data_IF_038897253006
#
_entry.id   IF_038897253006
#
_cell.length_a   1.000
_cell.length_b   1.000
_cell.length_c   1.000
_cell.angle_alpha   90.00
_cell.angle_beta   90.00
_cell.angle_gamma   90.00
#
_symmetry.space_group_name_H-M   'P 1'
#
loop_
_entity.id
_entity.type
_entity.pdbx_description
1 polymer ?
#
# COMPACT_ATOMS: atom_id res chain seq x y z
N UNK A 1 -8.30 -43.82 -6.24
CA UNK A 1 -8.57 -42.60 -6.70
C UNK A 1 -8.73 -41.76 -5.92
N UNK A 2 -8.08 -40.72 -6.55
CA UNK A 2 -7.74 -39.44 -5.81
C UNK A 2 -9.36 -38.42 -5.73
N UNK A 3 -9.58 -38.28 -4.29
CA UNK A 3 -10.45 -37.15 -3.96
C UNK A 3 -10.85 -36.39 -4.58
N UNK A 4 -11.81 -36.04 -5.47
CA UNK A 4 -12.31 -34.81 -6.05
C UNK A 4 -12.02 -33.75 -5.49
N UNK A 5 -11.50 -32.77 -6.22
CA UNK A 5 -11.38 -31.38 -5.47
C UNK A 5 -12.95 -30.99 -5.47
N UNK A 6 -13.52 -29.83 -4.21
CA UNK A 6 -14.29 -29.95 -4.09
C UNK A 6 -14.28 -28.26 -4.51
N UNK A 7 -14.87 -27.98 -5.68
CA UNK A 7 -15.17 -27.28 -6.84
C UNK A 7 -16.45 -25.94 -6.44
N UNK A 8 -17.64 -26.75 -5.58
CA UNK A 8 -18.39 -25.77 -4.98
C UNK A 8 -18.85 -24.30 -4.59
N UNK A 9 -17.09 -23.67 -4.13
CA UNK A 9 -16.57 -22.91 -3.33
C UNK A 9 -17.20 -21.78 -4.81
N UNK A 10 -16.80 -22.15 -5.93
CA UNK A 10 -16.79 -21.14 -7.46
C UNK A 10 -17.96 -20.58 -7.39
N UNK A 11 -19.26 -21.73 -7.37
CA UNK A 11 -20.54 -21.36 -7.33
C UNK A 11 -20.76 -20.13 -6.34
N UNK A 12 -20.69 -20.70 -5.47
CA UNK A 12 -20.82 -19.80 -4.15
C UNK A 12 -20.21 -18.39 -4.35
N UNK A 13 -18.73 -18.44 -4.69
CA UNK A 13 -18.33 -16.83 -5.06
C UNK A 13 -19.39 -16.52 -6.25
N UNK A 14 -19.85 -16.90 -7.29
CA UNK A 14 -20.76 -16.54 -8.28
C UNK A 14 -22.25 -15.87 -7.81
N UNK A 15 -22.34 -16.09 -7.06
CA UNK A 15 -24.03 -15.85 -6.43
C UNK A 15 -23.60 -14.64 -5.42
N UNK A 16 -22.59 -14.99 -5.01
CA UNK A 16 -22.24 -13.67 -3.66
C UNK A 16 -21.81 -12.45 -4.56
N UNK A 17 -21.06 -12.79 -5.44
CA UNK A 17 -20.29 -11.50 -6.23
C UNK A 17 -21.24 -10.55 -7.24
N UNK A 18 -22.38 -11.21 -7.79
CA UNK A 18 -23.96 -11.21 -7.94
C UNK A 18 -24.37 -10.29 -7.23
N UNK A 19 -24.63 -10.61 -6.03
CA UNK A 19 -25.49 -9.79 -5.15
C UNK A 19 -24.72 -8.56 -4.42
N UNK A 20 -23.57 -8.76 -4.30
CA UNK A 20 -22.84 -7.48 -3.68
C UNK A 20 -22.67 -6.03 -4.24
N UNK A 21 -22.97 -5.91 -5.38
CA UNK A 21 -23.46 -4.34 -5.86
C UNK A 21 -24.66 -4.15 -5.33
N UNK A 22 -25.84 -4.84 -5.90
CA UNK A 22 -26.90 -4.50 -5.03
C UNK A 22 -27.44 -4.59 -4.19
N UNK A 23 -26.70 -5.23 -2.98
CA UNK A 23 -26.59 -5.05 -1.57
C UNK A 23 -26.28 -3.88 -0.89
N UNK A 24 -25.04 -3.36 -1.99
CA UNK A 24 -23.98 -2.08 -1.37
C UNK A 24 -24.61 -0.96 -1.94
N UNK A 25 -25.20 -0.92 -3.09
CA UNK A 25 -26.95 0.33 -3.29
C UNK A 25 -27.91 0.31 -2.54
N UNK A 26 -28.08 -0.60 -1.83
CA UNK A 26 -29.54 -0.93 -1.33
C UNK A 26 -28.76 0.20 0.31
N UNK A 27 -27.56 0.63 0.33
CA UNK A 27 -26.89 0.47 1.83
C UNK A 27 -26.61 -0.44 3.18
N UNK A 28 -26.70 -1.49 2.61
CA UNK A 28 -25.71 -2.92 3.43
C UNK A 28 -24.59 -2.47 3.19
N UNK A 29 -23.93 -2.74 4.18
CA UNK A 29 -22.39 -2.95 4.80
C UNK A 29 -21.70 -4.55 4.10
N UNK A 30 -20.75 -4.18 3.00
CA UNK A 30 -20.18 -5.81 2.86
C UNK A 30 -19.95 -6.29 3.84
N UNK A 31 -19.84 -6.49 4.84
CA UNK A 31 -19.55 -7.24 6.19
C UNK A 31 -20.63 -8.60 6.35
N UNK A 32 -21.57 -7.56 6.44
CA UNK A 32 -22.80 -8.41 6.62
C UNK A 32 -23.39 -9.35 5.36
N UNK A 33 -23.24 -8.74 4.06
CA UNK A 33 -23.07 -9.57 3.13
C UNK A 33 -22.81 -11.02 3.12
N UNK A 34 -21.27 -11.05 3.42
CA UNK A 34 -20.19 -11.64 3.29
C UNK A 34 -21.11 -12.61 4.22
N UNK A 35 -20.53 -12.05 5.29
CA UNK A 35 -21.29 -12.93 6.69
C UNK A 35 -22.95 -14.09 6.44
N UNK A 36 -23.57 -13.78 5.86
CA UNK A 36 -24.86 -14.24 5.06
C UNK A 36 -24.19 -15.05 4.89
N UNK A 37 -23.71 -14.90 3.30
CA UNK A 37 -22.95 -15.78 2.58
C UNK A 37 -22.02 -17.18 3.21
N UNK A 38 -21.00 -16.33 3.93
CA UNK A 38 -20.41 -17.38 4.62
C UNK A 38 -21.28 -18.51 5.42
N UNK A 39 -22.30 -17.91 6.29
CA UNK A 39 -23.51 -18.97 7.20
C UNK A 39 -24.34 -19.78 5.86
N UNK A 40 -24.89 -19.11 4.94
CA UNK A 40 -25.65 -20.18 3.70
C UNK A 40 -24.63 -21.43 3.26
N UNK A 41 -23.63 -21.04 2.63
CA UNK A 41 -22.26 -21.87 2.54
C UNK A 41 -21.72 -22.43 3.68
N UNK A 42 -22.13 -23.06 4.81
CA UNK A 42 -22.00 -23.57 6.22
C UNK A 42 -20.56 -23.42 6.15
N UNK A 43 -19.60 -22.11 5.95
CA UNK A 43 -18.13 -21.99 6.19
C UNK A 43 -17.97 -21.23 6.75
N UNK A 44 -16.89 -21.07 7.61
CA UNK A 44 -16.36 -19.65 8.63
C UNK A 44 -16.19 -18.95 7.98
N UNK A 45 -16.39 -17.51 8.02
CA UNK A 45 -16.52 -15.87 7.90
C UNK A 45 -14.63 -15.86 7.04
N UNK A 46 -13.87 -16.17 7.64
CA UNK A 46 -12.56 -16.02 6.73
C UNK A 46 -12.32 -16.93 5.69
N UNK A 47 -12.63 -18.41 5.48
CA UNK A 47 -13.05 -19.23 4.70
C UNK A 47 -13.42 -18.58 3.31
N UNK A 48 -14.78 -18.15 3.72
CA UNK A 48 -15.68 -17.94 2.64
C UNK A 48 -14.86 -16.00 2.20
N UNK A 49 -14.36 -15.22 2.37
CA UNK A 49 -13.63 -14.38 2.47
C UNK A 49 -11.97 -14.93 1.82
N UNK A 50 -11.48 -16.13 1.58
CA UNK A 50 -11.01 -16.52 1.13
C UNK A 50 -11.47 -17.21 -0.10
N UNK A 51 -12.51 -17.78 -0.66
CA UNK A 51 -12.89 -17.85 -2.03
C UNK A 51 -13.29 -17.05 -2.76
N UNK A 52 -13.90 -15.81 -1.83
CA UNK A 52 -13.89 -14.19 -2.85
C UNK A 52 -12.64 -14.24 -3.04
N UNK A 53 -11.60 -14.02 -2.62
CA UNK A 53 -10.08 -13.48 -3.13
C UNK A 53 -9.63 -14.70 -4.34
N UNK A 54 -10.20 -15.59 -3.74
CA UNK A 54 -9.74 -16.30 -5.27
C UNK A 54 -10.44 -16.48 -6.23
N UNK A 55 -11.80 -16.43 -5.95
CA UNK A 55 -12.74 -16.12 -7.20
C UNK A 55 -12.35 -14.88 -8.14
N UNK A 56 -12.00 -13.99 -7.43
CA UNK A 56 -12.04 -12.50 -8.40
C UNK A 56 -10.21 -12.66 -8.67
N UNK A 57 -9.42 -13.13 -8.31
CA UNK A 57 -8.45 -13.51 -8.81
C UNK A 57 -8.65 -14.49 -10.45
N UNK A 58 -9.08 -15.15 -10.50
CA UNK A 58 -9.64 -16.37 -11.93
C UNK A 58 -10.88 -15.16 -12.33
N UNK A 59 -11.54 -13.98 -12.13
CA UNK A 59 -11.93 -13.11 -13.38
C UNK A 59 -10.95 -12.50 -13.42
N UNK A 60 -9.89 -11.71 -12.78
CA UNK A 60 -9.11 -10.75 -13.13
C UNK A 60 -8.41 -11.81 -14.42
N UNK A 61 -7.49 -13.05 -14.01
CA UNK A 61 -6.79 -13.52 -15.28
C UNK A 61 -7.59 -13.64 -16.59
N UNK A 62 -9.00 -14.31 -16.16
CA UNK A 62 -9.85 -14.98 -17.33
C UNK A 62 -10.89 -14.49 -16.91
N UNK A 63 -11.98 -12.90 -17.34
CA UNK A 63 -13.51 -12.90 -17.07
C UNK A 63 -14.37 -13.84 -17.64
N UNK A 64 -15.39 -14.17 -17.04
CA UNK A 64 -16.33 -15.18 -17.97
C UNK A 64 -16.55 -16.79 -18.02
N UNK A 65 -15.51 -17.44 -16.61
CA UNK A 65 -15.40 -18.44 -16.78
C UNK A 65 -16.56 -19.17 -15.72
N UNK A 66 -17.21 -20.24 -16.78
CA UNK A 66 -18.30 -20.96 -16.18
C UNK A 66 -17.25 -21.72 -15.28
N UNK A 67 -19.01 -22.41 -15.27
CA UNK A 67 -18.30 -22.92 -13.61
C UNK A 67 -18.01 -24.44 -13.86
N UNK A 68 -18.35 -24.99 -14.95
CA UNK A 68 -17.68 -26.80 -15.63
C UNK A 68 -16.29 -26.40 -15.77
N UNK A 69 -15.59 -24.97 -16.25
CA UNK A 69 -14.23 -24.95 -16.24
C UNK A 69 -13.28 -24.57 -15.15
N UNK A 70 -13.90 -24.91 -13.80
CA UNK A 70 -13.37 -24.64 -12.40
C UNK A 70 -13.27 -25.97 -12.07
N UNK A 71 -12.25 -26.68 -12.20
CA UNK A 71 -12.11 -28.17 -11.91
C UNK A 71 -11.18 -28.05 -10.48
N UNK A 72 -10.40 -26.82 -10.08
CA UNK A 72 -9.66 -26.26 -8.37
C UNK A 72 -10.04 -26.56 -7.71
N UNK A 73 -9.32 -26.46 -6.65
CA UNK A 73 -9.52 -26.01 -5.24
C UNK A 73 -9.80 -24.19 -4.98
N UNK A 74 -10.27 -23.85 -4.28
CA UNK A 74 -10.10 -22.28 -3.99
C UNK A 74 -8.80 -22.08 -3.29
N UNK A 75 -8.19 -22.95 -2.63
CA UNK A 75 -6.78 -22.50 -2.40
C UNK A 75 -5.68 -22.74 -3.61
N UNK A 76 -5.93 -23.96 -4.86
CA UNK A 76 -4.84 -23.40 -5.35
C UNK A 76 -5.15 -21.89 -6.42
N UNK A 77 -6.63 -21.76 -6.61
CA UNK A 77 -6.88 -20.22 -7.43
C UNK A 77 -6.55 -19.11 -6.51
N UNK A 78 -6.38 -19.09 -5.21
CA UNK A 78 -5.98 -18.61 -4.24
C UNK A 78 -4.40 -18.59 -4.45
N UNK A 79 -3.78 -19.13 -4.76
CA UNK A 79 -2.44 -19.50 -4.86
C UNK A 79 -1.53 -18.68 -6.12
N UNK A 80 -2.37 -19.61 -7.16
CA UNK A 80 -2.55 -18.50 -8.65
C UNK A 80 -2.61 -17.17 -8.42
N UNK A 81 -3.69 -16.57 -7.44
CA UNK A 81 -3.57 -14.93 -7.69
C UNK A 81 -2.56 -14.52 -7.21
N UNK A 82 -1.56 -15.07 -6.04
CA UNK A 82 -0.56 -14.88 -5.51
C UNK A 82 0.60 -14.33 -6.33
N UNK A 83 0.55 -15.70 -7.50
CA UNK A 83 1.49 -15.61 -8.23
C UNK A 83 1.45 -14.48 -9.75
N UNK A 84 0.15 -14.75 -10.18
CA UNK A 84 -0.11 -12.97 -10.63
C UNK A 84 -0.03 -12.20 -10.20
N UNK A 85 0.07 -11.83 -9.12
CA UNK A 85 0.64 -10.45 -8.37
C UNK A 85 2.12 -10.56 -8.02
N UNK A 86 2.92 -11.22 -8.21
CA UNK A 86 4.90 -11.17 -8.89
C UNK A 86 4.59 -11.32 -9.98
N UNK A 87 4.55 -12.16 -11.41
CA UNK A 87 4.46 -12.41 -12.62
C UNK A 87 2.81 -12.65 -12.75
N UNK A 88 2.37 -12.34 -13.62
CA UNK A 88 1.16 -12.22 -14.53
C UNK A 88 1.37 -13.07 -15.20
N UNK A 89 2.29 -12.84 -16.72
CA UNK A 89 3.01 -14.01 -17.24
C UNK A 89 2.78 -15.37 -16.78
N UNK A 90 3.51 -15.54 -16.17
CA UNK A 90 3.18 -17.18 -15.41
C UNK A 90 2.25 -17.40 -14.84
N UNK A 91 1.44 -16.82 -14.37
CA UNK A 91 0.02 -16.93 -13.77
C UNK A 91 -0.53 -17.57 -15.11
N UNK A 92 -1.15 -16.56 -15.78
CA UNK A 92 -1.54 -16.93 -17.90
C UNK A 92 -1.03 -18.20 -17.78
N UNK A 93 0.22 -18.22 -17.79
CA UNK A 93 0.67 -19.81 -18.61
C UNK A 93 -0.05 -20.99 -17.74
N UNK A 94 0.32 -20.67 -16.24
CA UNK A 94 -0.68 -21.87 -15.75
C UNK A 94 -2.23 -22.06 -15.26
N UNK A 95 -2.72 -20.77 -15.43
CA UNK A 95 -4.21 -20.90 -15.37
C UNK A 95 -4.99 -22.37 -16.09
N UNK A 96 -4.56 -22.68 -17.09
CA UNK A 96 -5.35 -24.08 -18.05
C UNK A 96 -5.29 -24.84 -16.75
N UNK A 97 -3.97 -25.35 -16.59
CA UNK A 97 -3.33 -26.21 -15.63
C UNK A 97 -4.09 -26.42 -14.26
N UNK A 98 -4.04 -25.56 -13.06
CA UNK A 98 -4.57 -25.39 -11.97
C UNK A 98 -5.81 -25.60 -12.40
N UNK A 99 -7.05 -24.50 -13.14
CA UNK A 99 -8.28 -24.84 -13.70
C UNK A 99 -8.78 -26.53 -13.87
N UNK A 100 -7.86 -27.17 -14.39
CA UNK A 100 -7.80 -28.38 -14.49
C UNK A 100 -7.26 -29.43 -13.41
N UNK A 101 -7.05 -28.77 -12.40
CA UNK A 101 -6.24 -28.96 -11.08
C UNK A 101 -4.86 -30.22 -11.38
N UNK A 102 -4.35 -29.42 -12.41
CA UNK A 102 -3.13 -30.53 -13.05
C UNK A 102 -1.90 -29.72 -12.45
N UNK A 103 -1.85 -29.01 -11.89
CA UNK A 103 -0.87 -28.41 -10.67
C UNK A 103 -1.16 -28.99 -8.67
N UNK A 104 -0.50 -29.19 -8.62
CA UNK A 104 -0.49 -29.23 -6.62
C UNK A 104 -0.17 -28.03 -5.89
N UNK A 105 -0.72 -28.19 -4.72
CA UNK A 105 -0.34 -26.75 -3.91
C UNK A 105 0.69 -27.00 -3.46
N UNK A 106 1.67 -27.94 -3.42
CA UNK A 106 3.20 -27.95 -3.19
C UNK A 106 3.77 -27.01 -4.69
N UNK A 107 3.30 -27.66 -5.65
CA UNK A 107 4.24 -26.90 -6.52
C UNK A 107 3.93 -25.79 -6.71
N UNK A 108 2.81 -24.79 -6.74
CA UNK A 108 2.03 -23.77 -7.09
C UNK A 108 2.90 -23.27 -5.10
N UNK A 109 3.13 -23.62 -4.08
CA UNK A 109 4.06 -23.14 -3.02
C UNK A 109 5.40 -22.68 -3.66
N UNK A 110 6.26 -24.10 -4.58
CA UNK A 110 7.41 -23.60 -4.14
C UNK A 110 7.81 -22.60 -5.44
N UNK A 111 6.64 -22.91 -6.17
CA UNK A 111 6.84 -21.56 -7.73
C UNK A 111 7.09 -20.07 -6.85
N UNK A 112 5.86 -20.08 -6.14
CA UNK A 112 5.43 -19.03 -5.61
C UNK A 112 6.95 -18.37 -4.41
N UNK A 113 7.32 -19.29 -4.00
CA UNK A 113 8.91 -19.25 -3.09
C UNK A 113 10.26 -18.36 -3.88
N UNK A 114 10.34 -19.32 -4.97
CA UNK A 114 11.38 -19.41 -6.35
C UNK A 114 10.77 -17.72 -6.91
N UNK A 115 9.39 -17.36 -7.09
CA UNK A 115 9.55 -16.13 -7.58
C UNK A 115 9.29 -15.06 -6.72
N UNK A 116 9.10 -15.30 -5.04
CA UNK A 116 9.68 -14.51 -4.30
C UNK A 116 10.91 -14.00 -3.94
N UNK A 117 11.77 -15.14 -4.28
CA UNK A 117 13.20 -15.17 -4.02
C UNK A 117 13.91 -13.79 -5.13
N UNK A 118 13.54 -14.58 -6.30
CA UNK A 118 13.54 -13.79 -8.00
C UNK A 118 13.27 -12.17 -7.59
N UNK A 119 11.56 -12.02 -7.38
CA UNK A 119 11.47 -10.82 -7.41
C UNK A 119 11.14 -10.49 -5.65
N UNK A 120 11.64 -10.22 -4.76
CA UNK A 120 11.88 -9.94 -3.43
C UNK A 120 11.19 -8.55 -3.48
N UNK A 121 11.35 -7.59 -4.15
CA UNK A 121 10.37 -5.74 -4.46
C UNK A 121 8.78 -6.20 -4.21
N UNK A 122 8.78 -7.66 -5.72
CA UNK A 122 7.45 -7.67 -5.67
C UNK A 122 6.71 -8.60 -4.86
N UNK A 123 7.70 -9.67 -3.96
CA UNK A 123 7.20 -10.81 -3.28
C UNK A 123 6.46 -10.41 -1.90
N UNK A 124 7.41 -9.19 -1.45
CA UNK A 124 7.22 -8.84 -0.02
C UNK A 124 5.91 -8.10 0.10
N UNK A 125 4.80 -7.77 -1.01
CA UNK A 125 3.57 -7.03 -0.83
C UNK A 125 2.60 -7.45 -0.59
N UNK A 126 2.35 -8.93 0.07
CA UNK A 126 1.51 -9.41 -0.02
C UNK A 126 1.21 -10.64 1.02
N UNK A 127 1.44 -10.66 2.37
CA UNK A 127 1.29 -10.82 3.71
C UNK A 127 1.37 -9.77 4.81
N UNK A 128 0.31 -9.20 5.82
CA UNK A 128 0.01 -8.67 6.33
C UNK A 128 1.50 -8.85 7.38
N UNK A 129 1.95 -10.27 8.16
CA UNK A 129 2.82 -10.31 8.35
C UNK A 129 4.45 -9.97 7.52
N UNK A 130 4.56 -10.21 6.40
CA UNK A 130 5.47 -9.63 5.41
C UNK A 130 5.76 -7.93 5.62
N UNK A 131 4.53 -7.31 5.33
CA UNK A 131 4.54 -5.89 5.71
C UNK A 131 4.66 -4.88 6.98
N UNK A 132 4.38 -6.10 8.06
CA UNK A 132 5.00 -5.56 9.61
C UNK A 132 6.48 -6.35 9.84
N UNK A 133 7.11 -7.31 9.15
CA UNK A 133 8.32 -7.40 9.22
C UNK A 133 9.00 -7.03 8.23
N UNK A 134 8.61 -6.12 7.17
CA UNK A 134 9.42 -5.06 5.90
C UNK A 134 9.44 -4.10 6.95
N UNK A 135 8.32 -3.14 7.56
CA UNK A 135 7.90 -2.48 8.21
C UNK A 135 8.63 -2.43 9.48
N UNK A 136 9.34 -3.33 10.28
CA UNK A 136 10.18 -3.08 11.58
C UNK A 136 11.66 -3.80 10.84
N UNK A 137 11.77 -4.41 10.00
CA UNK A 137 13.08 -4.53 8.82
C UNK A 137 13.61 -3.27 8.76
N UNK A 138 13.12 -2.16 7.97
CA UNK A 138 13.07 -1.05 7.61
C UNK A 138 13.47 0.20 8.37
N UNK A 139 12.69 -0.25 9.70
CA UNK A 139 12.68 0.91 10.88
C UNK A 139 13.66 0.84 11.84
N UNK A 140 14.92 -1.04 11.72
CA UNK A 140 15.66 -1.46 12.16
C UNK A 140 16.86 -0.23 11.57
N UNK A 141 16.93 -0.87 10.04
CA UNK A 141 17.98 -0.51 8.86
C UNK A 141 17.75 1.27 9.27
N UNK A 142 16.81 1.64 9.22
CA UNK A 142 16.67 3.43 9.00
C UNK A 142 17.29 3.44 10.69
N UNK A 143 17.08 2.97 11.88
CA UNK A 143 17.28 3.33 12.92
C UNK A 143 19.06 3.43 13.13
N UNK A 144 19.51 2.36 12.22
CA UNK A 144 21.09 2.30 12.33
C UNK A 144 22.05 3.20 11.32
N UNK A 145 20.84 3.81 10.20
CA UNK A 145 21.33 4.08 9.44
C UNK A 145 21.27 6.04 9.90
N UNK A 146 20.09 5.82 10.91
CA UNK A 146 20.74 7.72 11.36
C UNK A 146 21.13 7.69 12.55
N UNK A 147 21.41 6.69 13.01
CA UNK A 147 22.72 6.63 14.30
C UNK A 147 23.54 7.08 13.90
N UNK A 148 24.14 6.03 12.47
CA UNK A 148 25.38 6.34 11.82
C UNK A 148 25.43 7.95 11.59
N UNK A 149 24.93 8.29 10.90
CA UNK A 149 24.70 9.85 10.14
C UNK A 149 24.57 10.89 11.15
N UNK A 150 23.67 10.73 11.64
CA UNK A 150 23.72 11.48 13.39
C UNK A 150 22.59 12.72 12.94
N UNK A 151 22.92 13.35 14.08
CA UNK A 151 21.62 14.97 13.67
C UNK A 151 22.19 15.91 12.66
N UNK A 152 23.61 15.69 12.56
CA UNK A 152 24.28 16.70 11.08
C UNK A 152 23.30 16.30 9.75
N UNK A 153 22.97 15.28 9.61
CA UNK A 153 22.24 15.03 8.42
C UNK A 153 20.76 15.88 8.17
N UNK A 154 20.59 15.90 9.37
CA UNK A 154 19.32 16.97 9.66
C UNK A 154 19.31 17.68 9.34
N UNK A 155 20.28 18.80 9.73
CA UNK A 155 20.96 20.03 10.08
C UNK A 155 20.88 20.46 11.03
N UNK A 156 21.28 19.76 12.02
CA UNK A 156 20.98 20.46 13.26
C UNK A 156 22.62 19.36 14.23
N UNK A 157 23.52 19.66 13.78
CA UNK A 157 24.96 18.95 13.99
C UNK A 157 25.24 18.61 15.39
N UNK A 158 24.67 20.09 16.55
CA UNK A 158 25.03 19.68 17.90
C UNK A 158 23.59 19.30 18.26
N UNK A 159 22.43 18.46 17.62
CA UNK A 159 21.35 18.28 18.33
C UNK A 159 21.40 16.62 18.47
N UNK A 160 20.39 16.13 19.03
CA UNK A 160 20.30 14.98 19.65
C UNK A 160 19.15 14.23 19.14
N UNK A 161 19.28 12.89 18.73
CA UNK A 161 18.24 12.26 18.29
C UNK A 161 17.49 10.96 19.28
N UNK A 162 16.23 11.72 19.48
CA UNK A 162 15.56 10.85 20.90
C UNK A 162 14.48 9.76 19.77
N UNK A 163 14.65 8.46 19.93
CA UNK A 163 13.65 7.23 19.12
C UNK A 163 12.46 7.81 20.59
N UNK A 164 11.14 7.48 19.53
CA UNK A 164 10.48 7.15 20.92
C UNK A 164 9.99 5.43 21.44
N UNK A 165 9.92 5.39 22.41
CA UNK A 165 9.29 3.94 22.64
C UNK A 165 7.80 4.05 22.62
N UNK A 166 7.31 3.04 22.06
CA UNK A 166 6.08 2.70 21.51
C UNK A 166 5.50 3.19 20.70
N UNK A 167 6.31 4.07 19.76
CA UNK A 167 5.67 4.41 18.80
C UNK A 167 4.62 3.47 17.90
N UNK A 168 3.11 4.08 17.60
CA UNK A 168 2.11 3.65 17.14
C UNK A 168 2.69 3.59 15.44
N UNK A 169 2.93 2.69 14.82
CA UNK A 169 3.22 3.03 13.09
C UNK A 169 2.40 3.77 12.40
N UNK A 170 1.16 4.70 12.51
CA UNK A 170 0.42 5.09 11.68
C UNK A 170 0.42 6.63 12.06
N UNK A 171 0.88 7.18 13.34
CA UNK A 171 -0.20 8.45 14.14
C UNK A 171 1.37 9.05 15.05
N UNK A 172 2.54 8.46 15.48
CA UNK A 172 3.52 9.18 15.96
C UNK A 172 4.71 9.56 15.22
N UNK A 173 5.73 10.24 15.41
CA UNK A 173 7.26 9.87 15.08
C UNK A 173 7.71 8.97 15.49
N UNK A 174 8.77 8.30 14.71
CA UNK A 174 9.30 7.44 15.01
C UNK A 174 10.58 7.87 15.97
N UNK A 175 10.78 9.01 15.24
CA UNK A 175 11.95 9.56 16.08
C UNK A 175 12.02 11.13 16.27
N UNK A 176 12.64 11.96 17.10
CA UNK A 176 12.76 13.31 16.91
C UNK A 176 14.54 13.78 17.15
N UNK A 177 14.39 14.61 16.16
CA UNK A 177 15.81 15.66 16.08
C UNK A 177 15.43 16.89 17.22
N UNK A 178 16.26 17.01 18.11
CA UNK A 178 16.12 17.86 18.87
C UNK A 178 17.53 18.74 18.82
N UNK A 179 17.31 20.00 19.80
CA UNK A 179 18.35 21.05 20.05
C UNK A 179 18.11 21.52 20.93
N UNK A 180 18.74 22.06 22.10
CA UNK A 180 18.90 22.51 23.22
C UNK A 180 17.49 22.01 24.48
N UNK A 181 17.02 20.60 23.87
CA UNK A 181 15.46 20.63 24.64
C UNK A 181 14.58 20.54 23.64
N UNK A 182 14.68 21.37 22.29
CA UNK A 182 13.20 21.45 21.56
C UNK A 182 13.33 21.02 20.29
N UNK A 183 12.15 20.41 19.92
CA UNK A 183 11.95 19.26 19.25
C UNK A 183 12.12 20.16 17.51
N UNK A 184 12.91 19.99 16.45
CA UNK A 184 13.51 20.45 15.46
C UNK A 184 12.82 19.62 14.07
N UNK A 185 13.20 18.65 14.12
CA UNK A 185 12.68 17.62 13.23
C UNK A 185 12.06 16.67 13.51
N UNK A 186 11.01 16.10 13.20
CA UNK A 186 10.12 14.79 13.46
C UNK A 186 10.55 13.61 12.13
N UNK A 187 10.70 12.49 12.47
CA UNK A 187 11.37 12.01 11.69
C UNK A 187 10.30 10.59 11.23
N UNK A 188 9.50 10.14 10.45
CA UNK A 188 8.26 9.02 10.03
C UNK A 188 9.09 8.26 9.20
N UNK A 189 9.13 7.18 9.26
CA UNK A 189 10.04 6.06 8.76
C UNK A 189 8.58 5.04 8.20
N UNK A 190 8.79 4.96 6.97
CA UNK A 190 7.42 4.39 6.54
C UNK A 190 8.23 3.74 4.99
N UNK A 191 7.37 2.48 5.07
CA UNK A 191 7.46 1.79 3.64
C UNK A 191 6.52 1.72 2.62
N UNK A 192 5.46 2.51 3.17
CA UNK A 192 4.39 2.48 2.21
C UNK A 192 3.12 1.53 2.34
N UNK A 193 2.60 1.18 0.96
CA UNK A 193 1.28 0.26 1.09
C UNK A 193 1.22 -0.19 -0.37
N UNK A 194 1.03 -1.10 -0.84
CA UNK A 194 0.88 -1.33 -2.16
C UNK A 194 -1.14 -2.16 -2.40
N UNK A 195 -1.72 -1.94 -1.63
CA UNK A 195 -2.86 -1.80 -1.43
C UNK A 195 -3.68 -0.93 -2.07
N UNK A 196 -3.28 0.35 -2.23
CA UNK A 196 -3.19 1.67 -2.42
C UNK A 196 -2.35 1.77 -3.18
N UNK A 197 -2.95 2.62 -4.50
CA UNK A 197 -1.88 3.76 -5.34
C UNK A 197 -0.48 4.59 -4.51
N UNK A 198 0.20 4.49 -5.49
CA UNK A 198 1.57 5.59 -4.90
C UNK A 198 0.61 7.12 -4.37
N UNK A 199 -0.11 7.63 -5.47
CA UNK A 199 -0.29 9.14 -5.14
C UNK A 199 -1.58 9.02 -4.07
N UNK A 200 -2.20 7.57 -3.36
CA UNK A 200 -3.12 7.62 -2.47
C UNK A 200 -2.12 7.66 -1.26
N UNK A 201 -1.46 7.28 -1.42
CA UNK A 201 -0.54 6.82 0.16
C UNK A 201 0.48 7.90 0.16
N UNK A 202 0.73 8.54 -0.66
CA UNK A 202 1.05 9.37 -0.50
C UNK A 202 0.86 10.75 0.16
N UNK A 203 -1.07 10.99 -0.44
CA UNK A 203 -1.98 11.95 0.50
C UNK A 203 -1.93 11.71 1.55
N UNK A 204 -1.89 10.56 1.56
CA UNK A 204 -1.74 10.16 3.71
C UNK A 204 -1.13 10.36 4.07
N UNK A 205 0.45 10.38 3.72
CA UNK A 205 1.81 10.77 4.25
C UNK A 205 1.85 12.26 4.18
N UNK A 206 1.21 13.22 3.23
CA UNK A 206 0.99 14.88 3.39
C UNK A 206 -0.11 14.96 4.73
N UNK A 207 -1.13 14.43 4.23
CA UNK A 207 -2.26 14.53 5.53
C UNK A 207 -1.64 14.14 7.16
N UNK A 208 -0.42 13.18 7.79
CA UNK A 208 0.00 12.98 8.35
C UNK A 208 1.01 14.40 8.83
N UNK A 209 1.72 14.60 7.84
CA UNK A 209 2.48 15.33 7.95
C UNK A 209 2.07 17.03 8.12
N UNK A 210 0.64 17.11 7.98
CA UNK A 210 0.14 18.65 7.59
C UNK A 210 -0.27 18.90 9.61
N UNK A 211 -1.13 17.16 9.94
CA UNK A 211 -1.22 17.14 11.09
C UNK A 211 -0.26 17.54 12.19
N UNK A 212 1.07 17.67 11.77
CA UNK A 212 2.16 17.54 12.48
C UNK A 212 2.84 19.00 12.58
N UNK A 213 2.53 19.66 11.76
CA UNK A 213 3.40 20.51 11.16
C UNK A 213 3.69 21.74 12.15
N UNK A 214 2.46 21.99 13.01
CA UNK A 214 2.53 22.98 14.10
C UNK A 214 2.81 22.42 15.44
N UNK A 215 3.69 21.01 15.40
CA UNK A 215 4.37 20.79 16.32
C UNK A 215 5.82 20.65 16.65
N UNK A 216 5.94 20.68 15.00
CA UNK A 216 8.06 20.72 14.92
C UNK A 216 8.32 21.60 13.58
N UNK A 217 9.09 22.29 13.67
CA UNK A 217 9.58 23.26 12.27
C UNK A 217 9.51 22.23 11.25
N UNK A 218 9.97 21.16 10.94
CA UNK A 218 10.32 20.00 9.97
C UNK A 218 9.97 18.75 10.15
N UNK A 219 9.88 18.32 9.18
CA UNK A 219 8.79 17.10 9.38
C UNK A 219 10.03 16.34 8.23
N UNK A 220 10.99 14.56 8.52
CA UNK A 220 11.50 14.06 7.09
C UNK A 220 10.62 12.51 7.06
N UNK A 221 10.01 12.40 5.87
CA UNK A 221 10.04 10.95 5.68
C UNK A 221 11.48 10.32 5.40
N UNK A 222 11.70 9.16 5.99
CA UNK A 222 12.75 8.05 5.69
C UNK A 222 11.87 6.96 5.13
N UNK A 223 11.98 6.96 3.52
CA UNK A 223 11.94 5.81 2.47
C UNK A 223 12.68 4.99 2.04
N UNK A 224 12.25 3.57 1.69
CA UNK A 224 13.41 3.06 0.94
C UNK A 224 13.09 3.55 -0.72
N UNK A 225 14.63 3.43 -0.88
CA UNK A 225 14.78 4.17 -1.79
C UNK A 225 14.24 3.60 -3.58
N UNK A 226 14.17 3.20 -3.63
CA UNK A 226 13.13 1.95 -4.58
C UNK A 226 11.68 2.56 -4.67
N UNK A 227 11.38 3.37 -3.26
CA UNK A 227 9.72 3.43 -3.27
C UNK A 227 9.25 4.19 -4.19
N UNK A 228 8.03 3.43 -4.93
CA UNK A 228 7.09 4.29 -5.84
C UNK A 228 6.54 5.69 -5.35
N UNK A 229 6.49 6.15 -4.17
CA UNK A 229 5.89 7.10 -2.78
C UNK A 229 6.85 7.72 -2.95
N UNK A 230 8.11 7.82 -3.18
CA UNK A 230 9.42 8.44 -3.58
C UNK A 230 8.91 10.05 -4.61
N UNK A 231 8.32 9.57 -5.35
CA UNK A 231 8.14 10.28 -6.67
C UNK A 231 6.36 10.75 -6.86
N UNK A 232 5.36 10.26 -5.68
CA UNK A 232 4.49 11.07 -5.52
C UNK A 232 4.43 12.14 -4.30
N UNK A 233 5.12 11.57 -3.28
CA UNK A 233 5.21 12.50 -2.18
C UNK A 233 5.96 13.94 -2.78
N UNK A 234 7.11 13.90 -3.68
CA UNK A 234 7.92 15.01 -3.86
C UNK A 234 7.34 15.78 -5.00
N UNK A 235 6.36 15.38 -6.10
CA UNK A 235 5.25 16.01 -6.97
C UNK A 235 4.03 16.81 -5.57
N UNK A 236 3.56 16.12 -4.74
CA UNK A 236 2.90 16.49 -3.70
C UNK A 236 2.95 17.76 -2.86
N UNK A 237 4.73 17.55 -2.20
CA UNK A 237 5.24 18.48 -1.39
C UNK A 237 5.72 19.95 -2.39
N UNK A 238 6.25 19.47 -3.54
CA UNK A 238 6.35 20.67 -4.48
C UNK A 238 4.86 21.42 -4.60
N UNK A 239 3.63 20.56 -4.74
CA UNK A 239 2.12 21.51 -5.10
C UNK A 239 2.25 22.36 -3.64
N UNK A 240 2.09 22.12 -2.54
CA UNK A 240 1.93 22.66 -1.08
C UNK A 240 2.76 23.56 -0.54
N UNK A 241 4.22 23.80 -1.95
CA UNK A 241 4.88 24.72 -1.24
C UNK A 241 6.04 23.93 -0.01
N UNK A 242 5.96 22.69 0.16
CA UNK A 242 6.57 22.77 1.56
C UNK A 242 8.54 21.81 1.03
N UNK A 243 8.37 22.11 -0.15
CA UNK A 243 9.79 21.55 -0.76
C UNK A 243 11.08 22.73 0.26
N UNK A 244 12.55 21.81 -0.03
CA UNK A 244 13.18 22.61 0.84
C UNK A 244 13.77 24.12 0.09
N UNK A 245 13.17 24.49 -1.15
CA UNK A 245 13.82 26.16 -1.44
C UNK A 245 12.13 26.90 -1.28
N UNK A 246 11.36 26.32 -1.05
CA UNK A 246 9.91 26.99 -0.91
C UNK A 246 9.63 27.19 0.49
N UNK A 247 9.11 26.18 0.89
CA UNK A 247 9.01 26.29 2.94
C UNK A 247 10.23 25.55 3.45
N UNK A 248 10.88 24.55 3.32
CA UNK A 248 11.53 23.50 3.93
C UNK A 248 10.95 22.97 4.99
N UNK A 249 10.12 22.75 5.17
CA UNK A 249 8.80 22.13 6.22
C UNK A 249 8.88 20.77 5.99
N UNK A 250 8.69 20.05 4.61
CA UNK A 250 8.89 18.47 4.57
C UNK A 250 9.72 17.88 3.26
N UNK A 251 10.21 17.16 4.18
CA UNK A 251 11.73 16.73 3.54
C UNK A 251 11.50 15.12 3.23
N UNK A 252 12.54 14.00 2.60
CA UNK A 252 12.51 13.10 1.72
C UNK A 252 13.81 12.78 2.24
N UNK A 253 13.87 11.68 2.75
CA UNK A 253 15.39 10.53 2.74
C UNK A 253 15.10 9.51 2.72
N UNK A 254 15.99 8.91 1.55
CA UNK A 254 15.82 7.58 1.18
C UNK A 254 17.18 6.82 1.84
N UNK A 255 16.68 5.81 2.41
CA UNK A 255 17.55 4.14 3.19
C UNK A 255 17.86 3.55 1.32
N UNK A 256 18.95 3.42 1.36
CA UNK A 256 19.66 2.34 0.34
C UNK A 256 19.92 0.61 1.24
N UNK A 257 19.01 -0.37 0.54
CA UNK A 257 18.50 -1.36 1.36
C UNK A 257 19.56 -2.46 1.55
N UNK A 258 20.74 -2.23 -0.09
CA UNK A 258 22.11 -3.00 -0.33
C UNK A 258 23.15 -2.48 0.73
N UNK A 259 23.43 -1.19 0.95
CA UNK A 259 24.74 -0.77 1.65
C UNK A 259 24.19 -0.14 3.51
N UNK A 260 23.20 0.32 3.31
CA UNK A 260 22.35 0.70 4.24
C UNK A 260 22.66 2.74 4.21
N UNK A 261 23.09 3.27 3.28
CA UNK A 261 23.72 4.40 2.81
C UNK A 261 22.02 5.26 3.25
N UNK A 262 22.12 6.05 3.86
CA UNK A 262 20.93 7.80 4.17
C UNK A 262 21.18 8.82 3.17
N UNK A 263 20.34 9.30 2.21
CA UNK A 263 20.37 10.22 1.09
C UNK A 263 19.08 11.12 1.61
N UNK A 264 19.18 12.52 1.12
CA UNK A 264 18.21 13.09 0.83
C UNK A 264 18.29 13.39 -0.36
N UNK A 265 16.37 13.41 -0.56
CA UNK A 265 15.85 13.85 -2.21
C UNK A 265 16.88 15.40 -2.82
N UNK A 266 17.54 14.75 -4.21
CA UNK A 266 17.62 16.00 -4.51
C UNK A 266 17.22 17.12 -4.34
N UNK A 267 17.58 18.35 -4.63
CA UNK A 267 16.67 19.76 -4.61
C UNK A 267 16.56 19.74 -6.55
N UNK A 268 17.71 19.13 -7.42
CA UNK A 268 17.19 19.10 -8.35
C UNK A 268 16.08 18.46 -9.11
N UNK A 269 15.77 17.32 -8.06
CA UNK A 269 14.52 16.45 -8.76
C UNK A 269 13.50 17.22 -8.53
N UNK A 270 13.14 18.05 -7.29
CA UNK A 270 12.04 18.44 -6.77
C UNK A 270 11.71 19.86 -8.26
N UNK A 271 13.12 20.46 -8.51
CA UNK A 271 12.97 21.29 -9.17
C UNK A 271 12.35 20.97 -10.56
N UNK A 272 12.96 19.91 -11.40
CA UNK A 272 12.45 19.25 -12.41
C UNK A 272 11.03 18.86 -11.97
N UNK A 273 10.28 18.23 -11.80
CA UNK A 273 9.15 18.05 -10.63
C UNK A 273 8.46 19.16 -11.13
N UNK A 274 8.57 20.31 -10.60
CA UNK A 274 8.01 21.37 -10.27
C UNK A 274 8.22 21.93 -11.73
N UNK A 275 8.81 21.49 -12.64
CA UNK A 275 8.92 22.60 -14.23
C UNK A 275 8.31 21.46 -14.92
N UNK A 276 8.19 19.85 -14.61
CA UNK A 276 7.35 18.94 -15.52
C UNK A 276 5.72 19.40 -14.64
N UNK A 277 5.56 20.02 -13.95
CA UNK A 277 3.78 20.32 -13.37
C UNK A 277 3.32 21.21 -14.42
N UNK A 278 3.78 21.04 -15.58
CA UNK A 278 2.47 21.31 -16.69
C UNK A 278 1.38 20.63 -16.65
N UNK A 279 0.60 20.71 -16.09
CA UNK A 279 -0.88 20.32 -15.79
C UNK A 279 -1.44 19.20 -16.69
N UNK A 280 -0.94 17.79 -15.83
CA UNK A 280 -2.07 16.82 -16.51
C UNK A 280 -3.37 16.87 -16.20
N UNK A 281 -4.75 17.10 -16.61
CA UNK A 281 -5.77 17.53 -15.99
C UNK A 281 -6.25 15.79 -15.80
N UNK A 282 -4.94 15.07 -15.71
CA UNK A 282 -5.69 13.70 -15.13
C UNK A 282 -5.63 13.15 -13.13
N UNK A 283 -5.73 14.82 -12.76
CA UNK A 283 -5.91 15.07 -11.18
C UNK A 283 -7.19 14.54 -11.10
N UNK A 284 -7.70 13.83 -11.64
CA UNK A 284 -9.32 12.52 -11.51
C UNK A 284 -9.37 12.11 -9.56
N UNK A 285 -8.29 11.66 -9.51
CA UNK A 285 -8.06 10.99 -8.42
C UNK A 285 -7.10 12.04 -6.93
N UNK A 286 -7.48 13.59 -6.93
CA UNK A 286 -7.54 14.78 -6.82
C UNK A 286 -8.71 15.12 -6.38
N UNK A 287 -9.68 14.81 -7.03
CA UNK A 287 -10.89 15.99 -6.81
C UNK A 287 -11.81 14.83 -5.93
N UNK A 288 -12.31 15.75 -4.83
CA UNK A 288 -13.38 15.10 -4.01
C UNK A 288 -14.31 15.07 -4.14
N UNK A 289 -15.08 14.05 -4.78
CA UNK A 289 -16.78 13.94 -5.46
C UNK A 289 -17.42 13.49 -4.63
N UNK A 290 -17.98 14.20 -3.28
CA UNK A 290 -18.64 13.92 -2.19
C UNK A 290 -20.64 14.74 -2.66
N UNK A 291 -20.97 13.88 -1.61
CA UNK A 291 -22.33 15.18 -1.12
C UNK A 291 -22.33 15.71 -0.09
N UNK A 292 -22.33 16.84 -0.41
CA UNK A 292 -22.99 17.88 0.78
C UNK A 292 -24.46 17.38 1.94
N UNK A 293 -23.79 16.79 3.10
CA UNK A 293 -24.87 16.33 3.86
C UNK A 293 -26.11 16.98 4.31
N UNK A 294 -25.93 18.22 4.41
CA UNK A 294 -27.01 19.13 4.32
C UNK A 294 -28.15 19.85 3.47
N UNK A 295 -27.24 19.83 2.11
CA UNK A 295 -28.36 20.42 1.18
C UNK A 295 -28.27 19.13 0.01
N UNK A 296 -27.64 17.71 0.15
CA UNK A 296 -28.02 16.38 -0.89
C UNK A 296 -27.13 16.92 -2.27
N UNK A 297 -26.81 18.07 -2.60
CA UNK A 297 -25.89 18.19 -3.60
C UNK A 297 -24.31 17.70 -3.70
N UNK A 298 -23.95 17.37 -5.01
CA UNK A 298 -22.76 17.05 -5.57
C UNK A 298 -21.87 17.90 -5.22
N UNK A 299 -20.90 17.69 -4.57
CA UNK A 299 -19.85 18.61 -4.06
C UNK A 299 -18.57 17.72 -4.97
N UNK A 300 -18.10 18.87 -5.33
CA UNK A 300 -16.34 18.65 -6.30
C UNK A 300 -15.58 19.53 -5.54
N UNK A 301 -14.95 18.53 -4.66
CA UNK A 301 -13.67 19.75 -3.91
C UNK A 301 -12.20 19.31 -4.66
N UNK A 302 -11.52 20.59 -5.25
CA UNK A 302 -10.51 20.16 -5.41
C UNK A 302 -9.32 20.10 -4.03
N UNK A 303 -9.06 18.76 -3.81
CA UNK A 303 -7.93 18.27 -2.61
C UNK A 303 -7.20 19.69 -2.44
N UNK A 304 -6.47 20.17 -2.80
CA UNK A 304 -5.50 21.43 -2.77
C UNK A 304 -5.68 22.67 -2.06
N UNK A 305 -7.41 23.27 -2.80
CA UNK A 305 -7.78 24.40 -2.39
C UNK A 305 -8.54 24.58 -1.28
N UNK A 306 -9.18 22.92 -0.59
CA UNK A 306 -9.34 22.86 0.63
C UNK A 306 -8.11 22.87 1.57
N UNK A 307 -7.21 22.66 1.39
CA UNK A 307 -5.70 22.41 2.56
C UNK A 307 -5.35 23.75 1.94
N UNK A 308 -5.35 24.80 1.67
CA UNK A 308 -5.12 26.77 1.58
C UNK A 308 -5.56 27.38 2.35
N UNK A 309 -7.25 26.47 3.23
CA UNK A 309 -7.98 27.72 3.99
C UNK A 309 -7.85 26.89 5.76
#
# INVERSE_FOLDING_TARGET
MGRRANTAWFSQYRVASAELPTALAKGERQADVLLRHAQSAGVKNATFARMMKAGRALDDLRPNLGLEEVGCTYMQADMLGKIAQISPARAQTLLPDVLRNQCSLEQLNSLLGELQEAEPQKAVLHNRDSTRRLLLAHERSSADAIARVGAKFFGYPEGRILQQAGATLYQAPNMLVTQDGVAQVALFIRVGSIAKPAMAVGLEYLQLALAHRALVPRICFVLPQDSPIISALTRLITQVEAAPYQGDWLNLAMLDPANGQLSMQSEDTYQTLAAMAVFDDDAADLRWAGRDLVSGEAANLNYFAALQR
#
